data_IF_375504604395
#
_entry.id   IF_375504604395
#
_cell.length_a   1.000
_cell.length_b   1.000
_cell.length_c   1.000
_cell.angle_alpha   90.00
_cell.angle_beta   90.00
_cell.angle_gamma   90.00
#
_symmetry.space_group_name_H-M   'P 1'
#
loop_
_entity.id
_entity.type
_entity.pdbx_description
1 polymer ?
#
# COMPACT_ATOMS: atom_id res chain seq x y z
N UNK A 1 -9.92 -9.51 -8.98
CA UNK A 1 -9.43 -10.07 -8.49
C UNK A 1 -8.66 -9.27 -7.23
N UNK A 2 -8.17 -9.73 -5.92
CA UNK A 2 -7.62 -9.05 -5.16
C UNK A 2 -6.13 -9.00 -5.38
N UNK A 3 -5.22 -8.54 -4.81
CA UNK A 3 -4.24 -8.43 -4.75
C UNK A 3 -3.62 -9.09 -3.53
N UNK A 4 -2.99 -10.26 -3.65
CA UNK A 4 -1.92 -11.24 -2.97
C UNK A 4 -0.82 -10.66 -2.20
N UNK A 5 -1.09 -10.03 -1.16
CA UNK A 5 0.17 -9.44 -0.35
C UNK A 5 1.32 -10.80 -0.13
N UNK A 6 1.93 -11.02 -0.79
CA UNK A 6 2.93 -12.03 -0.58
C UNK A 6 4.07 -11.91 0.95
N UNK A 7 4.44 -12.58 1.73
CA UNK A 7 5.39 -12.18 3.16
C UNK A 7 6.18 -11.22 2.29
N UNK A 8 6.85 -11.81 1.35
CA UNK A 8 8.24 -10.98 0.69
C UNK A 8 7.99 -9.67 0.72
N UNK A 9 6.98 -9.22 -0.22
CA UNK A 9 6.40 -7.59 -0.84
C UNK A 9 5.79 -7.47 0.32
N UNK A 10 4.83 -7.81 1.44
CA UNK A 10 5.31 -7.34 2.82
C UNK A 10 6.04 -6.69 3.76
N UNK A 11 7.15 -7.52 3.49
CA UNK A 11 8.71 -7.26 4.27
C UNK A 11 8.90 -6.31 4.03
N UNK A 12 9.20 -5.52 2.44
CA UNK A 12 9.86 -5.08 1.40
C UNK A 12 9.32 -3.27 2.17
N UNK A 13 7.58 -3.69 2.00
CA UNK A 13 6.90 -2.86 2.38
C UNK A 13 7.64 -2.24 3.74
N UNK A 14 7.39 -2.69 5.02
CA UNK A 14 7.19 -2.74 6.32
C UNK A 14 8.87 -2.08 6.22
N UNK A 15 9.98 -2.29 5.57
CA UNK A 15 10.96 -1.75 5.92
C UNK A 15 11.34 -0.37 4.82
N UNK A 16 10.33 0.01 3.67
CA UNK A 16 10.45 0.92 3.12
C UNK A 16 9.63 1.67 4.09
N UNK A 17 8.38 1.90 4.51
CA UNK A 17 8.17 2.30 5.72
C UNK A 17 8.65 2.35 7.03
N UNK A 18 9.58 2.36 7.31
CA UNK A 18 10.89 1.98 8.49
C UNK A 18 10.27 1.20 9.57
N UNK A 19 9.06 0.29 9.56
CA UNK A 19 8.71 -0.84 10.64
C UNK A 19 9.78 -1.65 11.34
N UNK A 20 9.99 -1.08 12.52
CA UNK A 20 11.04 -1.77 13.12
C UNK A 20 10.66 -3.17 13.54
N UNK A 21 9.13 -4.15 13.56
CA UNK A 21 8.65 -5.02 14.03
C UNK A 21 9.54 -6.19 13.58
N UNK A 22 9.60 -7.18 14.44
CA UNK A 22 10.12 -8.61 14.07
C UNK A 22 9.52 -9.35 13.61
N UNK A 23 9.49 -10.82 12.50
CA UNK A 23 9.50 -11.27 11.69
C UNK A 23 8.09 -11.56 12.24
N UNK A 24 7.91 -12.12 13.50
CA UNK A 24 6.35 -13.01 13.75
C UNK A 24 5.40 -12.19 13.95
N UNK A 25 5.54 -10.51 14.33
CA UNK A 25 4.96 -9.70 14.53
C UNK A 25 4.27 -8.93 13.35
N UNK A 26 5.23 -8.93 11.85
CA UNK A 26 4.93 -8.84 10.63
C UNK A 26 4.19 -9.70 10.12
N UNK A 27 4.53 -10.91 10.68
CA UNK A 27 3.16 -11.77 10.00
C UNK A 27 1.90 -11.61 10.29
N UNK A 28 1.87 -11.53 11.81
CA UNK A 28 0.45 -11.03 12.54
C UNK A 28 -0.30 -9.28 11.82
N UNK A 29 0.79 -8.52 11.38
CA UNK A 29 0.05 -7.33 10.57
C UNK A 29 -0.22 -7.53 9.22
N UNK A 30 0.65 -8.66 8.18
CA UNK A 30 0.34 -8.50 6.89
C UNK A 30 -0.98 -8.88 6.37
N UNK A 31 -2.12 -9.35 7.15
CA UNK A 31 -3.66 -9.68 7.01
C UNK A 31 -4.38 -8.29 7.44
N UNK A 32 -4.47 -7.46 8.17
CA UNK A 32 -4.66 -6.29 8.49
C UNK A 32 -4.34 -5.49 7.28
N UNK A 33 -2.94 -5.52 7.12
CA UNK A 33 -2.56 -4.54 5.62
C UNK A 33 -3.56 -5.18 4.52
N UNK A 34 -3.57 -6.11 4.18
CA UNK A 34 -4.12 -6.82 3.71
C UNK A 34 -5.88 -6.64 3.07
N UNK A 35 -5.99 -6.86 4.58
CA UNK A 35 -7.55 -6.31 3.84
C UNK A 35 -7.85 -4.66 4.34
N UNK A 36 -7.13 -4.34 4.39
CA UNK A 36 -6.97 -2.73 4.01
C UNK A 36 -6.53 -2.39 2.32
N UNK A 37 -5.86 -3.01 1.94
CA UNK A 37 -5.65 -2.85 0.41
C UNK A 37 -6.69 -3.29 -0.08
N UNK A 38 -7.22 -4.10 0.25
CA UNK A 38 -8.41 -5.01 -0.63
C UNK A 38 -9.80 -3.74 -0.18
N UNK A 39 -9.55 -3.19 0.73
CA UNK A 39 -10.51 -1.99 0.75
C UNK A 39 -10.73 -0.59 -0.35
N UNK A 40 -9.60 -0.33 -0.28
CA UNK A 40 -9.13 0.66 -1.67
C UNK A 40 -8.63 0.12 -3.27
N UNK A 41 -8.40 -1.32 -3.09
CA UNK A 41 -8.94 -2.16 -4.33
C UNK A 41 -10.19 -1.27 -5.63
N UNK A 42 -11.09 -0.95 -5.05
CA UNK A 42 -11.97 -0.60 -6.32
C UNK A 42 -11.53 0.80 -6.20
N UNK A 43 -11.06 1.43 -5.91
CA UNK A 43 -10.44 2.87 -6.67
C UNK A 43 -9.45 2.39 -8.02
N UNK A 44 -8.68 1.09 -8.47
CA UNK A 44 -8.28 1.03 -9.46
C UNK A 44 -9.12 1.13 -10.65
N UNK A 45 -10.90 1.13 -10.35
CA UNK A 45 -11.97 1.42 -11.81
C UNK A 45 -12.42 2.57 -11.75
N UNK A 46 -11.86 3.41 -11.03
CA UNK A 46 -12.33 4.64 -11.03
C UNK A 46 -12.26 5.85 -12.07
N UNK A 47 -12.72 6.27 -13.18
CA UNK A 47 -11.70 7.34 -14.28
C UNK A 47 -11.13 8.06 -13.36
N UNK A 48 -10.15 8.50 -13.45
CA UNK A 48 -9.16 9.67 -13.01
C UNK A 48 -8.83 10.69 -14.42
N UNK A 49 -9.33 10.35 -15.81
CA UNK A 49 -8.62 11.01 -16.86
C UNK A 49 -9.29 12.38 -16.57
N UNK A 50 -9.75 12.91 -15.81
CA UNK A 50 -10.39 14.02 -15.49
C UNK A 50 -9.85 14.79 -14.26
N UNK A 51 -8.85 14.12 -13.27
CA UNK A 51 -7.65 14.59 -12.61
C UNK A 51 -7.02 15.71 -13.10
N UNK A 52 -6.93 16.73 -12.75
CA UNK A 52 -5.58 17.81 -13.27
C UNK A 52 -4.53 17.42 -12.31
N UNK A 53 -3.43 17.17 -13.14
CA UNK A 53 -1.73 16.48 -12.67
C UNK A 53 -1.24 17.11 -11.61
N UNK A 54 -2.12 18.59 -12.22
CA UNK A 54 -1.09 20.25 -11.16
C UNK A 54 -0.78 19.67 -9.86
N UNK A 55 -0.77 19.21 -8.92
CA UNK A 55 -0.41 18.89 -7.61
C UNK A 55 0.14 17.86 -6.96
N UNK A 56 0.96 16.84 -7.88
CA UNK A 56 1.72 15.72 -7.96
C UNK A 56 3.31 16.33 -7.37
N UNK A 57 3.61 17.86 -7.82
CA UNK A 57 5.08 17.94 -7.80
C UNK A 57 4.71 19.50 -7.03
N UNK A 58 4.38 19.31 -5.87
CA UNK A 58 4.72 20.85 -5.53
C UNK A 58 4.91 21.42 -3.68
N UNK A 59 6.18 20.36 -3.72
CA UNK A 59 6.37 20.24 -2.33
C UNK A 59 8.17 19.80 -2.15
N UNK A 60 9.03 20.17 -3.10
CA UNK A 60 10.36 20.12 -3.24
C UNK A 60 11.10 21.51 -3.86
N UNK A 61 10.86 22.86 -3.14
CA UNK A 61 11.84 23.70 -3.10
C UNK A 61 12.21 23.99 -1.86
#
# INVERSE_FOLDING_TARGET
MSPELTPDAFASMARAARITAGPEHLEKLRPEVEAMLGRIAPLDDLPVDHIPVELAVGGME
#
